data_IF_888001492058
#
_entry.id   IF_888001492058
#
_cell.length_a   1.000
_cell.length_b   1.000
_cell.length_c   1.000
_cell.angle_alpha   90.00
_cell.angle_beta   90.00
_cell.angle_gamma   90.00
#
_symmetry.space_group_name_H-M   'P 1'
#
loop_
_entity.id
_entity.type
_entity.pdbx_description
1 polymer ?
#
# COMPACT_ATOMS: atom_id res chain seq x y z
N UNK A 1 8.23 -8.66 50.93
CA UNK A 1 6.95 -9.01 51.03
C UNK A 1 6.29 -10.07 49.97
N UNK A 2 5.81 -11.17 50.49
CA UNK A 2 5.70 -12.57 49.66
C UNK A 2 4.45 -12.30 49.00
N UNK A 3 3.98 -12.13 47.74
CA UNK A 3 2.50 -12.08 47.27
C UNK A 3 2.09 -13.67 47.20
N UNK A 4 1.83 -14.20 47.71
CA UNK A 4 1.13 -15.37 47.51
C UNK A 4 -0.11 -15.74 47.26
N UNK A 5 -0.36 -15.71 45.53
CA UNK A 5 -1.73 -15.92 45.02
C UNK A 5 -2.18 -17.36 45.46
N UNK A 6 -3.99 -17.07 45.94
CA UNK A 6 -4.63 -17.94 46.74
C UNK A 6 -4.74 -19.27 46.30
N UNK A 7 -4.20 -20.03 45.23
CA UNK A 7 -3.19 -21.34 44.95
C UNK A 7 -2.92 -22.73 45.91
N UNK A 8 -1.95 -21.11 46.50
CA UNK A 8 -0.71 -22.22 46.95
C UNK A 8 -1.21 -22.44 48.49
N UNK A 9 -2.16 -22.63 49.46
CA UNK A 9 -2.38 -23.18 50.57
C UNK A 9 -3.12 -24.14 51.20
N UNK A 10 -3.31 -24.91 50.03
CA UNK A 10 -4.07 -26.44 49.87
C UNK A 10 -2.87 -27.61 50.32
N UNK A 11 -3.17 -27.81 51.47
CA UNK A 11 -2.35 -28.85 52.77
C UNK A 11 -1.29 -27.99 53.33
N UNK A 12 -0.91 -27.20 53.44
CA UNK A 12 -0.07 -26.44 54.48
C UNK A 12 -0.16 -26.08 56.21
N UNK A 13 0.47 -26.79 56.29
CA UNK A 13 -0.04 -26.80 58.26
C UNK A 13 1.21 -25.68 58.40
N UNK A 14 0.57 -24.90 59.25
CA UNK A 14 1.23 -23.79 60.03
C UNK A 14 2.16 -24.08 61.30
N UNK A 15 3.23 -24.16 61.47
CA UNK A 15 3.41 -24.05 62.70
C UNK A 15 2.48 -23.11 63.94
N UNK A 16 2.92 -23.48 64.78
CA UNK A 16 2.02 -22.70 66.60
C UNK A 16 2.63 -21.72 66.46
N UNK A 17 1.93 -21.06 66.40
CA UNK A 17 1.90 -19.07 66.76
C UNK A 17 2.27 -18.49 65.33
N UNK A 18 2.46 -19.14 63.85
CA UNK A 18 2.38 -18.52 62.79
C UNK A 18 0.98 -17.33 62.43
N UNK A 19 1.56 -16.41 61.98
CA UNK A 19 0.94 -14.88 61.23
C UNK A 19 0.73 -14.81 60.12
N UNK A 20 -0.84 -14.71 59.47
CA UNK A 20 -0.69 -14.63 58.17
C UNK A 20 -1.31 -13.84 57.50
N UNK A 21 -0.88 -12.96 56.63
CA UNK A 21 -1.40 -11.75 56.24
C UNK A 21 -1.91 -12.08 54.58
N UNK A 22 -3.20 -11.52 54.87
CA UNK A 22 -4.51 -12.14 53.14
C UNK A 22 -4.50 -11.29 52.38
N UNK A 23 -4.21 -10.69 51.11
CA UNK A 23 -4.22 -10.01 50.57
C UNK A 23 -5.15 -9.88 49.04
N UNK A 24 -6.38 -9.47 49.25
CA UNK A 24 -7.34 -8.84 47.75
C UNK A 24 -7.30 -8.38 47.10
N UNK A 25 -7.73 -8.01 46.14
CA UNK A 25 -8.64 -6.61 45.31
C UNK A 25 -9.66 -6.83 44.89
N UNK A 26 -10.54 -8.11 45.34
CA UNK A 26 -11.40 -8.65 45.45
C UNK A 26 -12.45 -8.65 46.26
N UNK A 27 -13.63 -7.68 46.81
CA UNK A 27 -14.28 -7.61 47.87
C UNK A 27 -15.39 -8.53 48.48
N UNK A 28 -15.50 -9.66 47.71
CA UNK A 28 -16.51 -10.40 47.51
C UNK A 28 -15.70 -11.98 48.27
N UNK A 29 -14.27 -11.80 47.71
CA UNK A 29 -13.14 -12.97 48.71
C UNK A 29 -13.16 -12.44 49.98
N UNK A 30 -12.66 -10.85 50.28
CA UNK A 30 -12.54 -10.89 51.27
C UNK A 30 -13.63 -10.68 52.14
N UNK A 31 -14.80 -10.44 52.05
CA UNK A 31 -16.35 -11.09 52.67
C UNK A 31 -16.20 -12.28 53.16
N UNK A 32 -15.82 -13.46 52.00
CA UNK A 32 -16.00 -14.76 52.37
C UNK A 32 -14.81 -15.20 53.37
N UNK A 33 -13.99 -15.03 53.60
CA UNK A 33 -12.60 -14.98 54.12
C UNK A 33 -13.33 -14.78 55.60
N UNK A 34 -13.68 -13.47 56.05
CA UNK A 34 -13.70 -12.95 56.95
C UNK A 34 -15.10 -14.37 57.81
N UNK A 35 -15.76 -14.60 57.03
CA UNK A 35 -17.34 -15.00 57.64
C UNK A 35 -16.75 -16.65 57.93
N UNK A 36 -15.86 -17.23 57.36
CA UNK A 36 -15.11 -18.59 57.42
C UNK A 36 -14.28 -18.25 58.87
N UNK A 37 -13.49 -17.63 59.24
CA UNK A 37 -12.95 -16.97 60.32
C UNK A 37 -12.76 -16.61 61.43
N UNK A 38 -14.41 -15.97 61.75
CA UNK A 38 -14.70 -15.13 62.47
C UNK A 38 -14.92 -15.13 63.70
N UNK A 39 -13.71 -15.70 64.31
CA UNK A 39 -12.66 -16.67 65.87
C UNK A 39 -11.48 -15.72 65.61
N UNK A 40 -10.67 -16.35 64.68
CA UNK A 40 -9.44 -16.61 64.75
C UNK A 40 -8.48 -14.71 63.83
N UNK A 41 -9.39 -14.09 63.48
CA UNK A 41 -8.87 -13.33 63.09
C UNK A 41 -8.63 -11.66 63.82
N UNK A 42 -7.32 -11.56 64.12
CA UNK A 42 -6.58 -10.12 64.70
C UNK A 42 -7.11 -8.75 64.08
N UNK A 43 -7.07 -8.54 63.29
CA UNK A 43 -7.09 -7.50 62.55
C UNK A 43 -7.68 -7.34 60.83
N UNK A 44 -8.24 -6.40 60.22
CA UNK A 44 -8.75 -6.35 58.76
C UNK A 44 -8.73 -4.87 58.54
N UNK A 45 -7.95 -4.67 57.17
CA UNK A 45 -7.74 -3.47 57.14
C UNK A 45 -7.97 -3.38 55.78
N UNK A 46 -8.80 -1.49 55.32
CA UNK A 46 -9.20 -1.79 54.00
C UNK A 46 -7.98 -0.78 53.48
N UNK A 47 -6.93 -1.37 52.35
CA UNK A 47 -6.06 -0.38 51.76
C UNK A 47 -6.78 0.37 50.43
N UNK A 48 -6.89 1.52 50.44
CA UNK A 48 -7.31 2.45 49.44
C UNK A 48 -6.10 2.93 48.62
N UNK A 49 -5.52 2.18 47.50
CA UNK A 49 -4.10 2.51 47.25
C UNK A 49 -5.05 4.04 46.42
N UNK A 50 -4.93 5.34 47.27
CA UNK A 50 -4.42 6.90 46.67
C UNK A 50 -4.16 6.52 45.35
N UNK A 51 -4.89 6.91 44.37
CA UNK A 51 -3.95 7.16 42.92
C UNK A 51 -3.13 8.20 43.39
N UNK A 52 -1.60 7.77 43.30
CA UNK A 52 -0.66 8.61 42.70
C UNK A 52 -1.37 9.13 41.36
N UNK A 53 -1.88 10.30 41.82
CA UNK A 53 -2.34 11.10 40.69
C UNK A 53 -0.56 11.39 39.48
N UNK A 54 -1.22 9.95 38.86
CA UNK A 54 -0.71 9.75 37.33
C UNK A 54 -1.18 11.48 36.17
N UNK A 55 -0.37 12.60 36.80
CA UNK A 55 -0.45 13.17 35.72
C UNK A 55 -0.20 12.67 34.02
N UNK A 56 -1.18 11.88 33.53
CA UNK A 56 -1.02 11.71 32.22
C UNK A 56 -1.01 12.87 31.67
N UNK A 57 0.05 13.72 31.77
CA UNK A 57 0.16 14.42 30.62
C UNK A 57 -0.18 13.51 29.46
N UNK A 58 -1.61 13.88 29.27
CA UNK A 58 -2.07 13.84 27.52
C UNK A 58 -1.21 14.49 26.82
N UNK A 59 0.13 13.80 26.54
CA UNK A 59 1.32 14.59 25.89
C UNK A 59 0.07 14.46 24.40
N UNK A 60 -0.77 16.02 23.98
CA UNK A 60 -0.94 15.92 22.91
C UNK A 60 0.08 15.50 21.63
N UNK A 61 0.33 14.99 21.13
CA UNK A 61 1.41 14.70 19.84
C UNK A 61 1.36 16.14 19.34
N UNK A 62 2.08 16.98 19.16
CA UNK A 62 2.20 18.19 18.06
C UNK A 62 2.98 17.91 17.07
N UNK A 63 1.77 17.63 16.64
CA UNK A 63 1.61 16.96 14.87
C UNK A 63 1.73 18.02 13.96
N UNK A 64 3.41 18.27 13.39
CA UNK A 64 3.33 19.53 12.53
C UNK A 64 2.38 19.38 11.35
N UNK A 65 1.68 20.23 11.17
CA UNK A 65 0.97 20.04 9.91
C UNK A 65 1.59 20.09 8.70
N UNK A 66 2.32 21.59 8.90
CA UNK A 66 3.36 21.26 7.44
C UNK A 66 4.08 20.05 7.08
N UNK A 67 4.56 19.15 7.88
CA UNK A 67 5.17 18.13 7.45
C UNK A 67 4.35 17.30 6.65
N UNK A 68 2.86 17.81 6.26
CA UNK A 68 1.85 16.67 5.71
C UNK A 68 1.54 17.38 4.59
N UNK A 69 2.31 18.66 4.45
CA UNK A 69 1.79 19.63 3.10
C UNK A 69 2.90 18.99 2.05
N UNK A 70 2.39 18.62 1.10
CA UNK A 70 2.66 17.75 -0.28
C UNK A 70 3.78 19.46 -0.82
N UNK A 71 5.15 19.15 -0.92
CA UNK A 71 6.40 20.08 -1.71
C UNK A 71 6.19 20.10 -3.01
N UNK A 72 6.60 20.87 -3.90
CA UNK A 72 6.42 21.37 -4.92
C UNK A 72 6.31 20.15 -5.90
N UNK A 73 7.48 19.25 -5.86
CA UNK A 73 8.13 18.41 -6.71
C UNK A 73 6.94 16.96 -6.49
N UNK A 74 5.99 16.96 -5.22
CA UNK A 74 4.99 15.68 -4.64
C UNK A 74 3.65 16.38 -5.72
N UNK A 75 3.32 17.28 -5.97
CA UNK A 75 2.54 18.38 -6.78
C UNK A 75 2.72 17.60 -8.19
N UNK A 76 3.67 18.24 -8.66
CA UNK A 76 4.28 17.86 -9.60
C UNK A 76 4.26 16.55 -10.36
N UNK A 77 4.20 15.30 -9.53
CA UNK A 77 4.16 13.96 -9.29
C UNK A 77 2.73 13.69 -9.68
N UNK A 78 1.98 14.68 -8.77
CA UNK A 78 0.12 14.41 -8.83
C UNK A 78 -0.17 14.49 -10.25
N UNK A 79 -0.28 16.12 -10.36
CA UNK A 79 -0.33 16.18 -11.65
C UNK A 79 0.21 15.64 -12.70
N UNK A 80 1.25 15.25 -13.26
CA UNK A 80 1.76 14.13 -14.24
C UNK A 80 0.88 13.13 -14.48
N UNK A 81 0.47 12.59 -12.93
CA UNK A 81 -0.78 11.49 -13.14
C UNK A 81 -1.97 11.43 -13.72
N UNK A 82 -2.29 12.62 -13.33
CA UNK A 82 -3.54 13.44 -13.62
C UNK A 82 -3.49 13.41 -15.30
N UNK A 83 -2.74 14.10 -15.75
CA UNK A 83 -2.46 14.50 -16.69
C UNK A 83 -2.67 13.01 -17.74
N UNK A 84 -1.76 12.09 -17.21
CA UNK A 84 -1.62 10.46 -17.66
C UNK A 84 -2.56 9.77 -17.37
N UNK A 85 -3.94 9.84 -17.06
CA UNK A 85 -4.66 9.53 -16.76
C UNK A 85 -6.12 10.52 -17.78
N UNK A 86 -5.94 11.37 -17.98
CA UNK A 86 -7.03 12.11 -18.77
C UNK A 86 -6.38 11.80 -20.52
N UNK A 87 -4.94 11.44 -20.22
CA UNK A 87 -4.58 10.89 -22.20
C UNK A 87 -4.65 9.62 -22.15
N UNK A 88 -5.02 8.72 -21.45
CA UNK A 88 -5.37 7.61 -21.09
C UNK A 88 -6.66 7.41 -21.74
N UNK A 89 -7.84 8.11 -20.88
CA UNK A 89 -9.51 8.84 -21.51
C UNK A 89 -9.75 8.78 -22.90
N UNK A 90 -8.49 9.84 -23.11
CA UNK A 90 -8.64 10.79 -24.49
C UNK A 90 -8.26 9.20 -25.79
N UNK A 91 -7.05 8.76 -25.68
CA UNK A 91 -6.93 7.65 -26.48
C UNK A 91 -7.93 6.38 -26.09
N UNK A 92 -9.11 6.54 -25.61
CA UNK A 92 -9.74 4.97 -26.12
C UNK A 92 -9.68 4.53 -24.49
N UNK A 93 -9.43 4.87 -23.40
CA UNK A 93 -9.24 4.35 -22.21
C UNK A 93 -8.34 2.69 -22.37
N UNK A 94 -8.33 2.16 -21.40
CA UNK A 94 -8.07 0.76 -21.13
C UNK A 94 -8.65 -0.42 -20.51
N UNK A 95 -8.59 -1.60 -21.48
CA UNK A 95 -8.29 -3.09 -20.25
C UNK A 95 -8.05 -3.64 -19.51
N UNK A 96 -9.47 -4.46 -18.40
CA UNK A 96 -8.58 -5.14 -17.70
C UNK A 96 -8.04 -6.59 -18.65
N UNK A 97 -7.13 -7.43 -17.12
CA UNK A 97 -6.59 -8.23 -17.65
C UNK A 97 -7.70 -9.26 -18.06
N UNK A 98 -8.74 -9.93 -18.09
CA UNK A 98 -9.57 -10.70 -18.73
C UNK A 98 -10.17 -10.47 -19.93
N UNK A 99 -10.32 -8.89 -20.16
CA UNK A 99 -10.85 -8.28 -21.64
C UNK A 99 -9.20 -8.88 -22.40
N UNK A 100 -7.98 -8.44 -21.52
CA UNK A 100 -7.09 -8.60 -22.91
C UNK A 100 -6.55 -10.11 -23.37
N UNK A 101 -6.47 -10.92 -22.22
CA UNK A 101 -6.92 -12.20 -22.38
C UNK A 101 -8.28 -12.82 -23.70
N UNK A 102 -9.30 -12.16 -23.52
CA UNK A 102 -10.45 -12.37 -24.55
C UNK A 102 -9.60 -12.23 -25.82
N UNK A 103 -9.36 -10.61 -25.56
CA UNK A 103 -8.85 -9.90 -26.85
C UNK A 103 -7.68 -10.87 -27.84
N UNK A 104 -6.82 -11.62 -27.18
CA UNK A 104 -5.76 -11.92 -27.23
C UNK A 104 -6.00 -13.63 -27.58
N UNK A 105 -7.53 -13.98 -28.16
CA UNK A 105 -8.05 -15.62 -28.22
C UNK A 105 -7.36 -16.22 -26.88
N UNK A 106 -7.77 -15.58 -25.44
CA UNK A 106 -6.96 -16.87 -24.69
C UNK A 106 -5.86 -17.11 -23.92
N UNK A 107 -4.69 -15.71 -24.10
CA UNK A 107 -3.51 -16.19 -23.85
C UNK A 107 -3.35 -16.14 -22.51
N UNK A 108 -2.53 -16.84 -21.83
CA UNK A 108 -2.36 -17.15 -20.40
C UNK A 108 -1.78 -15.36 -19.04
N UNK A 109 -2.59 -15.72 -18.36
CA UNK A 109 -2.26 -14.46 -17.05
C UNK A 109 -0.65 -14.65 -17.59
N UNK A 110 -0.04 -15.36 -17.48
CA UNK A 110 1.79 -15.64 -17.19
C UNK A 110 2.51 -15.08 -18.49
N UNK A 111 1.43 -15.46 -19.67
CA UNK A 111 2.53 -14.75 -21.17
C UNK A 111 1.89 -13.21 -21.13
N UNK A 112 0.91 -12.92 -20.46
CA UNK A 112 0.53 -11.36 -20.53
C UNK A 112 1.98 -10.83 -19.87
N UNK A 113 1.99 -11.45 -18.59
CA UNK A 113 2.55 -11.06 -17.72
C UNK A 113 4.43 -10.59 -17.81
N UNK A 114 4.66 -11.70 -18.81
CA UNK A 114 5.65 -11.61 -19.42
C UNK A 114 5.93 -10.81 -20.34
N UNK A 115 5.07 -10.51 -21.64
CA UNK A 115 4.84 -9.28 -22.65
C UNK A 115 4.78 -8.45 -21.85
N UNK A 116 4.35 -7.80 -20.70
CA UNK A 116 4.50 -6.59 -19.69
C UNK A 116 6.00 -6.33 -19.00
N UNK A 117 6.41 -7.50 -18.78
CA UNK A 117 7.87 -7.41 -18.34
C UNK A 117 8.81 -7.31 -19.11
N UNK A 118 8.92 -7.78 -20.80
CA UNK A 118 10.10 -7.66 -21.80
C UNK A 118 9.33 -6.28 -22.20
N UNK A 119 8.06 -5.32 -22.04
CA UNK A 119 8.08 -4.28 -22.76
C UNK A 119 7.19 -4.44 -23.77
N UNK A 120 6.75 -5.59 -24.36
CA UNK A 120 6.21 -5.54 -25.87
C UNK A 120 4.41 -5.85 -25.40
N UNK A 121 3.64 -5.20 -23.94
CA UNK A 121 2.72 -4.77 -24.18
C UNK A 121 2.86 -4.16 -22.64
N UNK A 122 2.70 -2.36 -22.52
CA UNK A 122 1.86 -1.57 -21.53
C UNK A 122 1.02 -2.23 -20.76
N UNK A 123 1.42 -2.30 -19.74
CA UNK A 123 0.06 -2.03 -18.52
C UNK A 123 0.85 -0.92 -17.64
N UNK A 124 -0.45 0.16 -17.25
CA UNK A 124 -0.29 1.43 -16.27
C UNK A 124 -1.08 0.45 -15.27
N UNK A 125 -0.85 1.79 -13.39
CA UNK A 125 -1.64 1.12 -12.76
C UNK A 125 -2.97 1.65 -13.01
N UNK A 126 -4.08 1.22 -12.45
CA UNK A 126 -5.52 1.47 -12.34
C UNK A 126 -6.22 1.45 -11.50
N UNK A 127 -7.31 1.23 -11.36
CA UNK A 127 -8.16 1.32 -10.16
C UNK A 127 -8.18 0.25 -8.91
N UNK A 128 -7.75 0.16 -8.07
CA UNK A 128 -8.35 -1.08 -6.99
C UNK A 128 -6.55 -1.17 -7.32
N UNK A 129 -5.35 -0.78 -7.72
CA UNK A 129 -4.14 -0.96 -7.63
C UNK A 129 -3.89 -2.55 -8.90
N UNK A 130 -4.45 -2.99 -9.70
CA UNK A 130 -4.84 -3.29 -10.60
C UNK A 130 -4.67 -2.72 -11.66
N UNK A 131 -3.97 -3.82 -12.82
CA UNK A 131 -3.50 -3.42 -14.09
C UNK A 131 -4.48 -3.00 -14.79
N UNK A 132 -3.99 -2.39 -15.59
CA UNK A 132 -4.88 -1.70 -17.16
C UNK A 132 -4.35 -1.82 -18.11
N UNK A 133 -4.63 -2.03 -19.09
CA UNK A 133 -3.89 -2.38 -20.46
C UNK A 133 -4.54 -1.25 -21.50
N UNK A 134 -3.75 0.14 -21.54
CA UNK A 134 -4.41 0.99 -22.55
C UNK A 134 -4.80 0.48 -23.98
N UNK A 135 -5.55 1.00 -24.31
CA UNK A 135 -6.31 0.45 -25.50
C UNK A 135 -5.77 0.59 -26.98
N UNK A 136 -5.10 1.70 -26.94
CA UNK A 136 -4.02 2.12 -28.43
C UNK A 136 -2.89 1.29 -28.53
N UNK A 137 -2.76 0.65 -28.09
CA UNK A 137 -1.89 -0.24 -27.93
C UNK A 137 -2.19 -2.00 -28.65
N UNK A 138 -3.34 -2.18 -29.05
CA UNK A 138 -4.25 -2.96 -29.42
C UNK A 138 -4.49 -2.71 -31.45
N UNK A 139 -4.23 -3.49 -32.32
CA UNK A 139 -5.50 -3.26 -33.49
C UNK A 139 -6.50 -3.88 -33.32
N UNK A 140 -7.06 -3.39 -34.69
CA UNK A 140 -9.09 -3.83 -34.61
C UNK A 140 -8.59 -5.25 -34.60
N UNK A 141 -8.00 -6.21 -35.12
CA UNK A 141 -7.95 -7.89 -34.92
C UNK A 141 -7.63 -8.13 -33.67
N UNK A 142 -7.42 -7.17 -32.35
CA UNK A 142 -6.59 -7.77 -31.48
C UNK A 142 -5.52 -7.99 -31.20
N UNK A 143 -4.49 -7.94 -32.10
CA UNK A 143 -3.45 -7.95 -32.09
C UNK A 143 -2.24 -6.85 -31.28
N UNK A 144 -1.42 -7.04 -31.08
CA UNK A 144 -0.73 -5.79 -30.07
C UNK A 144 -0.21 -5.21 -31.20
N UNK A 145 0.45 -3.82 -31.56
CA UNK A 145 0.75 -2.88 -32.23
C UNK A 145 2.63 -3.12 -32.31
N UNK A 146 2.89 -3.40 -33.20
CA UNK A 146 4.26 -3.97 -33.12
C UNK A 146 5.26 -2.21 -33.27
N UNK A 147 6.63 -3.16 -32.58
CA UNK A 147 7.36 -2.54 -32.50
C UNK A 147 7.48 -1.58 -30.75
N UNK A 148 6.24 -1.78 -30.31
CA UNK A 148 6.21 -1.78 -28.30
C UNK A 148 7.37 -1.83 -27.92
N UNK A 149 7.79 -3.18 -27.85
CA UNK A 149 9.32 -3.64 -27.27
C UNK A 149 10.26 -2.61 -27.55
N UNK A 150 10.72 -2.47 -29.30
CA UNK A 150 11.73 -1.55 -29.46
C UNK A 150 11.44 -0.18 -29.24
N UNK A 151 10.35 0.27 -28.83
CA UNK A 151 10.15 1.61 -28.68
C UNK A 151 10.45 1.87 -26.73
N UNK A 152 9.86 0.66 -26.22
CA UNK A 152 10.14 0.89 -24.23
C UNK A 152 11.13 0.47 -24.09
N UNK A 153 12.43 -0.01 -24.91
CA UNK A 153 13.86 -0.23 -25.11
C UNK A 153 14.70 1.39 -24.85
N UNK A 154 14.39 2.25 -26.26
CA UNK A 154 14.61 3.15 -26.28
C UNK A 154 14.38 4.19 -25.74
N UNK A 155 12.97 4.63 -24.74
CA UNK A 155 12.95 5.60 -24.05
C UNK A 155 14.08 5.57 -22.91
N UNK A 156 14.28 6.41 -22.25
CA UNK A 156 14.92 6.53 -20.83
C UNK A 156 14.77 6.48 -19.85
N UNK A 157 13.13 5.88 -20.05
CA UNK A 157 12.61 5.11 -18.45
C UNK A 157 11.41 4.06 -18.94
N UNK A 158 11.21 3.25 -17.94
CA UNK A 158 10.30 2.55 -17.99
C UNK A 158 9.59 2.59 -17.00
N UNK A 159 8.72 4.17 -16.69
CA UNK A 159 7.39 4.37 -16.05
C UNK A 159 6.68 4.17 -17.42
N UNK A 160 5.25 3.17 -16.84
CA UNK A 160 4.17 3.09 -18.01
C UNK A 160 3.48 4.82 -18.03
N UNK A 161 3.53 5.41 -17.30
CA UNK A 161 2.83 6.63 -18.10
C UNK A 161 3.81 7.44 -18.51
N UNK A 162 4.58 7.45 -18.23
CA UNK A 162 5.75 8.31 -19.49
C UNK A 162 6.12 7.42 -21.08
N UNK A 163 5.97 6.27 -21.02
CA UNK A 163 5.54 5.36 -21.73
C UNK A 163 4.17 5.40 -22.65
N UNK A 164 3.21 5.72 -21.80
CA UNK A 164 2.03 5.73 -22.30
C UNK A 164 1.87 7.51 -22.93
N UNK A 165 2.11 8.45 -22.27
CA UNK A 165 1.86 9.89 -22.63
C UNK A 165 3.35 9.89 -23.75
N UNK A 166 4.53 9.55 -24.19
CA UNK A 166 4.76 9.52 -25.22
C UNK A 166 3.95 8.73 -26.51
N UNK A 167 3.25 7.73 -26.20
CA UNK A 167 2.18 7.21 -27.12
C UNK A 167 1.12 7.75 -27.83
N UNK A 168 0.77 8.53 -26.20
CA UNK A 168 -0.87 9.03 -26.87
C UNK A 168 -0.81 10.65 -27.66
N UNK A 169 0.31 11.45 -27.43
CA UNK A 169 0.68 12.53 -27.72
C UNK A 169 1.55 13.05 -28.39
N UNK A 170 1.30 14.19 -29.29
CA UNK A 170 1.53 14.33 -30.91
C UNK A 170 3.41 14.35 -30.32
N UNK A 171 4.21 14.37 -31.38
CA UNK A 171 5.45 14.34 -31.44
C UNK A 171 5.95 15.23 -32.35
N UNK A 172 6.70 16.46 -32.21
CA UNK A 172 6.86 17.18 -33.18
C UNK A 172 8.05 16.54 -34.20
N UNK A 173 8.82 15.56 -33.53
CA UNK A 173 9.66 14.97 -34.56
C UNK A 173 9.19 14.14 -35.37
N UNK A 174 8.28 13.39 -35.06
CA UNK A 174 7.05 12.49 -35.91
C UNK A 174 6.18 13.89 -36.81
N UNK A 175 6.59 15.04 -36.96
CA UNK A 175 5.54 15.76 -37.64
C UNK A 175 4.20 16.38 -37.03
N UNK A 176 4.06 16.48 -35.56
CA UNK A 176 3.12 16.25 -34.85
C UNK A 176 2.02 15.13 -34.61
N UNK A 177 2.66 14.04 -35.33
CA UNK A 177 1.82 12.55 -35.20
C UNK A 177 1.96 12.37 -34.05
N UNK A 178 0.94 11.40 -33.60
CA UNK A 178 1.01 9.98 -32.35
C UNK A 178 1.87 9.19 -32.69
N UNK A 179 2.91 9.25 -31.66
CA UNK A 179 3.99 7.46 -32.17
C UNK A 179 2.97 6.54 -32.28
N UNK A 180 1.77 6.21 -31.66
CA UNK A 180 1.21 5.25 -31.88
C UNK A 180 0.25 5.07 -33.10
N UNK A 181 -0.05 5.97 -33.62
CA UNK A 181 -0.71 6.41 -35.31
C UNK A 181 0.38 5.54 -35.92
N UNK A 182 1.94 6.29 -36.00
CA UNK A 182 2.55 6.11 -37.02
C UNK A 182 3.61 4.62 -36.44
N UNK A 183 3.35 3.80 -35.35
CA UNK A 183 3.42 2.54 -34.91
C UNK A 183 2.20 1.84 -35.97
N UNK A 184 1.41 1.99 -36.08
CA UNK A 184 -0.10 1.35 -36.50
C UNK A 184 0.18 1.41 -38.13
N UNK A 185 0.97 2.34 -39.05
CA UNK A 185 1.49 2.35 -40.18
C UNK A 185 3.08 1.65 -40.42
N UNK A 186 3.19 0.66 -39.52
CA UNK A 186 4.57 0.35 -39.70
C UNK A 186 5.59 0.57 -39.96
N UNK A 187 5.57 2.30 -38.97
CA UNK A 187 6.91 3.14 -38.91
C UNK A 187 7.60 3.07 -38.00
N UNK A 188 8.30 1.67 -37.58
CA UNK A 188 8.41 1.52 -35.98
C UNK A 188 9.89 2.29 -36.12
N UNK A 189 11.00 2.61 -37.00
CA UNK A 189 11.92 2.79 -36.69
C UNK A 189 11.97 4.30 -36.65
N UNK A 190 11.22 5.45 -37.18
CA UNK A 190 10.86 6.33 -36.98
C UNK A 190 10.58 6.80 -35.56
N UNK A 191 9.93 5.98 -34.95
CA UNK A 191 9.42 6.25 -33.82
C UNK A 191 10.25 5.90 -32.64
N UNK A 192 11.17 4.65 -32.75
CA UNK A 192 12.40 4.53 -32.24
C UNK A 192 12.95 5.56 -32.23
N UNK A 193 13.25 6.01 -33.44
CA UNK A 193 14.51 6.82 -33.23
C UNK A 193 13.86 8.50 -32.62
N UNK A 194 12.50 8.96 -32.74
CA UNK A 194 11.64 9.93 -31.84
C UNK A 194 12.38 9.73 -30.34
N UNK A 195 11.75 8.21 -29.84
CA UNK A 195 12.02 7.85 -28.44
C UNK A 195 13.12 7.99 -27.99
N UNK A 196 14.47 7.81 -28.14
CA UNK A 196 15.69 7.92 -28.05
C UNK A 196 16.32 9.03 -28.01
N UNK A 197 15.78 10.56 -28.57
CA UNK A 197 16.26 11.32 -28.85
C UNK A 197 15.62 12.11 -27.55
N UNK A 198 14.48 11.77 -26.66
CA UNK A 198 13.87 12.36 -25.58
C UNK A 198 15.10 12.03 -24.27
N UNK A 199 15.68 11.44 -24.89
CA UNK A 199 16.71 11.06 -23.18
C UNK A 199 17.78 11.98 -23.59
N UNK A 200 18.09 12.56 -24.54
CA UNK A 200 18.51 13.01 -24.69
C UNK A 200 19.09 14.89 -24.43
N UNK A 201 17.53 15.16 -24.43
CA UNK A 201 17.18 16.48 -24.40
C UNK A 201 16.68 16.71 -22.64
N UNK A 202 17.23 15.76 -21.73
CA UNK A 202 17.06 16.34 -20.07
C UNK A 202 18.11 15.46 -19.53
N UNK A 203 19.17 15.99 -19.92
CA UNK A 203 20.61 15.80 -19.21
C UNK A 203 21.26 16.52 -19.75
#
# INVERSE_FOLDING_TARGET
MLMLSGAVLKGAQLPAGAEVAIVSQKPGTVRKIRDRFKGNLRTVWKIHAAALSATSSKREAVINQAAYEPDARSLAILEGVRIAQEDLREAGGAYDLDQVRTLMHGVSRQAIDKRVQEGSLLAVPGPSNRRSYPTLQFNSDGTVVDGLKAVSEALPTRNPWTVLNFLAQPDDRLSGRKPIDVLKEGNVNQVVEAAQRIGQQGA
#
